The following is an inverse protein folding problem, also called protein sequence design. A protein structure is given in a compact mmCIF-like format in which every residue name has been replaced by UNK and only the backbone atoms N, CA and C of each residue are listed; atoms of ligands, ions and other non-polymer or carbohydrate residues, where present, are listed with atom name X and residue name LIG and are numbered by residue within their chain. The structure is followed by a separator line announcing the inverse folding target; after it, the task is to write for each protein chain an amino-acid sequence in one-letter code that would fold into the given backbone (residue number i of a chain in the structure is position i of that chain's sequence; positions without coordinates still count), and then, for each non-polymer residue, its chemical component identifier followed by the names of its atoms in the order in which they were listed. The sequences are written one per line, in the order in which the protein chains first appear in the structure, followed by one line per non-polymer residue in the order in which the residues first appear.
data_IF_998201464090
#
_entry.id   IF_998201464090
#
_cell.length_a   1.000
_cell.length_b   1.000
_cell.length_c   1.000
_cell.angle_alpha   90.00
_cell.angle_beta   90.00
_cell.angle_gamma   90.00
#
_symmetry.space_group_name_H-M   'P 1'
#
loop_
_entity.id
_entity.type
_entity.pdbx_description
1 polymer ?
#
# COMPACT_ATOMS: atom_id res chain seq x y z
N UNK A 1 -22.13 -9.53 -3.74
CA UNK A 1 -21.76 -8.55 -3.96
C UNK A 1 -22.56 -7.46 -4.06
N UNK A 2 -22.58 -6.13 -3.83
CA UNK A 2 -23.94 -5.05 -3.95
C UNK A 2 -24.15 -4.96 -5.12
N UNK A 3 -25.27 -4.81 -5.63
CA UNK A 3 -25.58 -4.13 -7.03
C UNK A 3 -25.29 -3.13 -7.31
N UNK A 4 -24.20 -2.60 -8.21
CA UNK A 4 -23.60 -1.11 -8.66
C UNK A 4 -24.31 -0.74 -10.16
N UNK A 5 -25.31 -1.89 -10.80
CA UNK A 5 -25.51 -1.55 -12.41
C UNK A 5 -26.32 0.12 -12.43
N UNK A 6 -27.07 0.18 -11.41
CA UNK A 6 -27.33 1.49 -11.28
C UNK A 6 -26.70 2.65 -10.73
N UNK A 7 -25.61 2.16 -10.77
CA UNK A 7 -24.27 4.00 -10.32
C UNK A 7 -24.24 4.31 -11.79
N UNK A 8 -24.01 5.90 -11.74
CA UNK A 8 -23.75 6.38 -12.85
C UNK A 8 -21.94 6.18 -12.33
N UNK A 9 -20.87 6.17 -13.71
CA UNK A 9 -19.35 6.07 -13.80
C UNK A 9 -19.23 7.65 -13.54
N UNK A 10 -18.38 7.58 -12.51
CA UNK A 10 -17.50 9.23 -12.08
C UNK A 10 -16.18 9.05 -11.77
N UNK A 11 -15.16 9.83 -11.43
CA UNK A 11 -13.63 10.13 -11.37
C UNK A 11 -14.32 9.37 -9.74
N UNK A 12 -13.24 8.26 -8.89
CA UNK A 12 -12.95 8.24 -8.10
C UNK A 12 -11.44 7.81 -7.50
N UNK A 13 -11.18 8.48 -6.41
CA UNK A 13 -10.32 8.56 -5.50
C UNK A 13 -10.03 8.14 -4.35
N UNK A 14 -8.98 7.59 -4.17
CA UNK A 14 -8.97 7.22 -2.93
C UNK A 14 -7.38 7.45 -1.89
N UNK A 15 -6.88 7.85 -1.19
CA UNK A 15 -5.66 7.72 -0.63
C UNK A 15 -5.57 6.88 0.89
N UNK A 16 -4.78 5.87 0.45
CA UNK A 16 -4.36 4.90 2.32
C UNK A 16 -3.30 5.21 2.95
N UNK A 17 -3.47 4.69 3.89
CA UNK A 17 -1.53 4.68 4.74
C UNK A 17 -1.59 3.80 5.42
N UNK A 18 -0.05 3.72 5.88
CA UNK A 18 0.22 2.37 6.15
C UNK A 18 1.27 2.46 7.25
N UNK A 19 1.53 2.38 8.11
CA UNK A 19 3.14 2.73 9.46
C UNK A 19 3.61 1.80 8.99
N UNK A 20 4.94 1.62 9.15
CA UNK A 20 6.06 0.41 9.27
C UNK A 20 6.53 1.19 10.46
N UNK A 21 6.91 0.39 11.72
CA UNK A 21 7.74 0.81 12.43
C UNK A 21 9.02 -0.17 13.08
N UNK A 22 10.30 0.33 13.27
CA UNK A 22 11.44 -0.42 12.88
C UNK A 22 11.84 -0.40 14.81
N UNK A 23 13.04 -1.16 14.99
CA UNK A 23 13.10 -1.33 16.91
C UNK A 23 14.90 -0.38 16.87
N UNK A 24 15.29 -0.09 15.56
CA UNK A 24 16.56 0.51 15.64
C UNK A 24 16.54 1.57 14.60
N UNK A 25 16.87 2.49 14.20
CA UNK A 25 17.48 3.74 13.54
C UNK A 25 18.52 2.86 12.33
N UNK A 26 19.32 2.11 12.99
CA UNK A 26 20.32 1.95 12.11
C UNK A 26 19.65 1.13 10.58
N UNK A 27 18.34 0.53 11.23
CA UNK A 27 17.59 -0.43 10.11
C UNK A 27 16.82 0.92 9.14
N UNK A 28 16.46 2.00 9.52
CA UNK A 28 16.05 2.89 8.29
C UNK A 28 17.29 3.39 7.71
N UNK A 29 18.54 3.42 8.31
CA UNK A 29 19.72 3.65 7.69
C UNK A 29 20.15 2.38 6.51
N UNK A 30 20.09 1.50 7.11
CA UNK A 30 20.31 0.60 6.21
C UNK A 30 19.21 -0.01 4.88
N UNK A 31 17.94 0.41 4.49
CA UNK A 31 17.06 0.76 3.83
C UNK A 31 17.41 1.72 2.83
N UNK A 32 18.14 3.60 3.60
CA UNK A 32 18.40 4.12 2.54
C UNK A 32 19.66 3.51 2.17
N UNK A 33 20.34 3.60 2.70
CA UNK A 33 22.01 2.96 1.65
C UNK A 33 21.69 1.29 0.89
N UNK A 34 20.55 1.17 1.11
CA UNK A 34 20.38 -0.28 0.52
C UNK A 34 21.05 -1.34 0.36
N UNK A 35 21.06 -1.54 2.01
CA UNK A 35 22.10 -2.48 2.72
C UNK A 35 21.32 -3.80 2.93
N UNK A 36 20.18 -3.60 2.97
CA UNK A 36 19.32 -4.91 2.91
C UNK A 36 19.53 -5.86 2.28
N UNK A 37 19.60 -7.37 2.87
CA UNK A 37 19.94 -8.89 2.30
C UNK A 37 19.45 -9.29 1.48
N UNK A 38 17.67 -8.19 1.44
CA UNK A 38 16.53 -9.03 0.06
C UNK A 38 16.93 -7.94 -1.33
N UNK A 39 17.87 -7.37 -0.90
CA UNK A 39 17.58 -6.10 -2.18
C UNK A 39 17.14 -4.74 -1.80
N UNK A 40 16.71 -3.94 -2.98
CA UNK A 40 15.80 -2.30 -2.90
C UNK A 40 14.71 -2.84 -1.92
N UNK A 41 14.29 -2.68 -0.88
CA UNK A 41 12.89 -2.46 0.05
C UNK A 41 12.28 -1.94 -0.40
N UNK A 42 12.19 -0.38 -0.84
CA UNK A 42 11.18 0.53 -1.01
C UNK A 42 10.48 0.10 -2.88
N UNK A 43 11.81 -0.02 -3.40
CA UNK A 43 11.37 -0.54 -4.88
C UNK A 43 10.18 -1.32 -4.87
N UNK A 44 10.67 -2.74 -4.29
CA UNK A 44 9.99 -4.14 -4.03
C UNK A 44 8.88 -3.38 -3.49
N UNK A 45 8.54 -2.57 -2.61
CA UNK A 45 7.41 -2.25 -1.87
C UNK A 45 6.62 -1.59 -2.51
N UNK A 46 7.04 -0.95 -3.41
CA UNK A 46 6.43 -0.74 -5.04
C UNK A 46 5.44 -1.10 -5.49
N UNK A 47 6.59 -2.03 -6.60
CA UNK A 47 5.55 -2.58 -7.50
C UNK A 47 5.13 -3.96 -6.65
N UNK A 48 4.85 -4.45 -5.39
CA UNK A 48 4.25 -5.22 -4.52
C UNK A 48 2.76 -4.32 -4.41
N UNK A 49 3.07 -3.18 -4.40
CA UNK A 49 1.36 -2.08 -3.90
C UNK A 49 0.80 -2.04 -5.02
N UNK A 50 1.83 -1.65 -6.37
CA UNK A 50 1.00 -1.85 -7.63
C UNK A 50 0.14 -3.46 -7.87
N UNK A 51 0.94 -4.47 -7.55
CA UNK A 51 -0.10 -5.82 -7.63
C UNK A 51 -1.27 -5.49 -6.73
N UNK A 52 -0.72 -5.38 -5.87
CA UNK A 52 -2.04 -5.46 -5.00
C UNK A 52 -3.22 -4.74 -5.47
N UNK A 53 -3.17 -3.63 -5.68
CA UNK A 53 -4.01 -2.71 -6.20
C UNK A 53 -4.37 -3.41 -7.35
N UNK A 54 -4.14 -3.69 -7.93
CA UNK A 54 -4.74 -4.82 -9.16
C UNK A 54 -5.17 -6.08 -8.89
N UNK A 55 -5.20 -6.61 -8.25
CA UNK A 55 -5.12 -7.93 -7.76
C UNK A 55 -6.40 -8.32 -6.37
N UNK A 56 -7.25 -6.23 -5.61
CA UNK A 56 -8.12 -6.63 -4.56
C UNK A 56 -9.15 -7.19 -4.67
N UNK A 57 -9.69 -7.38 -6.24
CA UNK A 57 -10.95 -8.16 -6.31
C UNK A 57 -10.74 -9.85 -6.47
N UNK A 58 -9.20 -10.27 -6.43
CA UNK A 58 -9.28 -11.53 -6.34
C UNK A 58 -9.30 -12.51 -5.22
N UNK A 59 -8.76 -11.50 -4.43
CA UNK A 59 -8.72 -11.74 -2.29
C UNK A 59 -9.73 -11.31 -1.81
N UNK A 60 -10.26 -9.78 -1.82
CA UNK A 60 -11.27 -9.60 -0.96
C UNK A 60 -12.44 -9.90 -2.01
N UNK A 61 -13.70 -10.79 -1.16
CA UNK A 61 -14.79 -11.86 -1.96
C UNK A 61 -15.97 -10.85 -2.58
N UNK A 62 -16.29 -9.52 -1.97
CA UNK A 62 -17.07 -8.64 -2.36
C UNK A 62 -17.02 -7.65 -3.19
N UNK A 63 -15.77 -7.35 -3.14
CA UNK A 63 -14.70 -6.18 -3.80
C UNK A 63 -15.29 -6.27 -5.59
N UNK A 64 -15.81 -5.51 -5.74
CA UNK A 64 -16.19 -5.46 -7.42
C UNK A 64 -14.46 -5.18 -8.32
N UNK A 65 -14.71 -6.44 -9.31
CA UNK A 65 -12.98 -6.00 -10.36
C UNK A 65 -13.71 -4.71 -11.11
N UNK A 66 -12.98 -3.76 -11.26
CA UNK A 66 -13.06 -2.42 -11.77
C UNK A 66 -11.06 -2.18 -12.33
N UNK A 67 -11.37 -1.30 -13.29
CA UNK A 67 -10.37 -0.77 -14.02
C UNK A 67 -9.45 -0.04 -13.00
N UNK A 68 -8.13 -0.47 -12.91
CA UNK A 68 -7.44 1.09 -12.08
C UNK A 68 -6.71 1.76 -13.35
N UNK A 69 -6.74 3.34 -13.60
CA UNK A 69 -6.38 3.94 -14.63
C UNK A 69 -5.15 4.73 -13.84
N UNK A 70 -5.23 4.76 -12.75
CA UNK A 70 -3.82 5.77 -12.14
C UNK A 70 -3.89 4.64 -10.52
N UNK A 71 -2.33 4.55 -9.89
CA UNK A 71 -1.91 4.51 -8.91
C UNK A 71 -0.65 4.39 -8.88
N UNK A 72 -0.37 4.75 -7.86
CA UNK A 72 1.33 6.06 -7.46
C UNK A 72 1.22 4.81 -6.05
N UNK A 73 2.51 4.59 -5.71
CA UNK A 73 2.77 4.83 -3.98
C UNK A 73 3.83 5.89 -3.73
N UNK A 74 3.91 6.32 -2.70
CA UNK A 74 4.97 7.45 -1.99
C UNK A 74 5.55 6.93 -0.55
N UNK A 75 6.38 7.28 -0.09
CA UNK A 75 7.51 6.96 1.25
C UNK A 75 7.74 8.16 2.08
N UNK A 76 7.56 8.16 3.09
CA UNK A 76 7.84 9.41 4.01
C UNK A 76 9.06 8.29 4.90
N UNK A 77 10.04 8.90 5.15
CA UNK A 77 11.12 7.90 6.29
C UNK A 77 11.41 8.72 7.32
N UNK A 78 10.99 8.60 8.45
CA UNK A 78 11.63 8.58 9.53
C UNK A 78 12.66 7.90 10.56
N UNK A 79 12.75 8.80 11.47
CA UNK A 79 14.58 7.75 12.28
C UNK A 79 13.89 6.71 12.51
N UNK A 80 13.08 6.42 12.70
CA UNK A 80 12.50 4.85 13.03
C UNK A 80 11.17 4.28 12.45
N UNK A 81 10.13 4.95 11.29
CA UNK A 81 9.75 4.79 10.34
C UNK A 81 8.92 4.81 9.17
N UNK A 82 8.85 4.12 8.30
CA UNK A 82 8.33 4.51 6.98
C UNK A 82 6.99 4.77 6.97
N UNK A 83 6.35 5.35 6.20
CA UNK A 83 4.83 5.77 5.94
C UNK A 83 4.58 5.36 4.43
N UNK A 84 3.72 4.27 4.33
CA UNK A 84 3.39 4.14 2.81
C UNK A 84 2.17 4.94 2.76
N UNK A 85 2.08 5.79 1.73
CA UNK A 85 0.78 6.60 0.82
C UNK A 85 0.52 5.84 -0.35
N UNK A 86 -0.90 5.62 -0.57
CA UNK A 86 -1.16 4.83 -2.21
C UNK A 86 -2.34 5.42 -2.08
N UNK A 87 -1.77 5.85 -3.60
CA UNK A 87 -3.09 6.76 -4.18
C UNK A 87 -3.49 5.87 -5.35
N UNK A 88 -4.85 5.97 -5.65
CA UNK A 88 -5.35 5.49 -6.71
C UNK A 88 -6.55 6.10 -7.01
N UNK A 89 -6.58 6.21 -8.55
CA UNK A 89 -8.00 6.86 -9.15
C UNK A 89 -8.56 5.88 -10.70
N UNK A 90 -9.61 5.91 -10.60
CA UNK A 90 -10.26 5.18 -11.39
C UNK A 90 -11.50 6.47 -12.01
N UNK A 91 -12.37 5.97 -13.15
CA UNK A 91 -13.14 5.89 -13.44
C UNK A 91 -14.46 4.99 -13.73
N UNK A 92 -15.22 5.02 -12.36
CA UNK A 92 -15.82 3.78 -12.69
C UNK A 92 -17.06 3.87 -11.57
N UNK A 93 -18.06 2.71 -11.58
CA UNK A 93 -19.04 3.24 -10.31
C UNK A 93 -19.12 2.48 -8.98
N UNK A 94 -17.74 2.48 -8.99
CA UNK A 94 -17.61 2.35 -7.16
C UNK A 94 -16.63 2.65 -7.22
N UNK A 95 -15.77 3.16 -5.34
CA UNK A 95 -14.96 3.59 -5.23
C UNK A 95 -13.46 2.76 -4.82
N UNK A 96 -12.82 3.32 -4.93
CA UNK A 96 -11.12 2.63 -4.80
C UNK A 96 -10.54 2.11 -3.62
N UNK A 97 -11.47 2.60 -2.61
CA UNK A 97 -10.81 2.66 -1.17
C UNK A 97 -10.38 1.50 -0.78
N UNK A 98 -10.87 0.00 -1.04
CA UNK A 98 -10.24 -1.33 -0.73
C UNK A 98 -8.93 -0.97 -1.39
N UNK A 99 -8.91 -0.88 -3.09
CA UNK A 99 -7.59 -0.54 -3.55
C UNK A 99 -7.06 -0.32 -2.95
N UNK A 100 -6.75 1.13 -2.56
CA UNK A 100 -6.08 2.17 -2.03
C UNK A 100 -5.41 1.27 -0.98
N UNK A 101 -6.41 0.72 0.19
CA UNK A 101 -6.04 0.83 1.56
C UNK A 101 -5.15 -0.97 1.31
N UNK A 102 -5.41 -2.04 0.52
CA UNK A 102 -4.97 -3.21 0.08
C UNK A 102 -3.49 -3.16 -0.39
N UNK A 103 -3.38 -1.90 -1.43
CA UNK A 103 -2.07 -1.09 -1.86
C UNK A 103 -0.82 -1.36 -0.96
N UNK A 104 -1.76 -0.34 0.08
CA UNK A 104 -0.63 0.15 1.47
C UNK A 104 -0.56 -1.20 2.08
N UNK A 105 -0.86 -1.77 2.44
CA UNK A 105 -0.98 -3.02 3.60
C UNK A 105 -0.16 -3.89 2.76
N UNK A 106 0.19 -4.39 1.24
CA UNK A 106 0.73 -5.20 0.61
C UNK A 106 2.28 -4.43 0.64
N UNK A 107 2.40 -3.31 0.11
CA UNK A 107 3.58 -2.54 0.48
C UNK A 107 4.02 -2.56 2.02
N UNK A 108 3.15 -2.44 2.92
CA UNK A 108 4.00 -2.30 4.14
C UNK A 108 4.29 -4.26 4.79
N UNK A 109 3.58 -5.07 4.82
CA UNK A 109 4.21 -6.64 4.69
C UNK A 109 5.31 -6.49 3.73
N UNK A 110 5.64 -6.02 2.34
CA UNK A 110 6.81 -6.37 1.52
C UNK A 110 7.66 -5.79 2.53
N UNK A 111 7.48 -4.66 3.07
CA UNK A 111 8.72 -3.75 4.07
C UNK A 111 9.02 -4.90 5.45
N UNK A 112 8.17 -5.24 5.85
CA UNK A 112 7.99 -6.21 6.73
C UNK A 112 9.28 -7.48 6.69
N UNK A 113 8.55 -7.92 5.18
CA UNK A 113 9.59 -9.58 5.10
C UNK A 113 10.53 -9.39 4.37
N UNK A 114 10.99 -8.53 3.70
CA UNK A 114 12.57 -7.64 3.37
C UNK A 114 13.38 -7.59 4.63
N UNK A 115 12.76 -6.59 5.47
CA UNK A 115 13.79 -6.48 7.40
C UNK A 115 13.58 -6.64 8.26
N UNK A 116 13.00 -7.91 7.75
CA UNK A 116 12.69 -9.00 9.08
C UNK A 116 14.35 -9.85 9.50
N UNK A 117 15.33 -10.68 8.53
CA UNK A 117 16.04 -10.39 8.90
C UNK A 117 17.47 -9.61 9.62
N UNK A 118 16.97 -8.42 9.72
CA UNK A 118 17.90 -7.90 10.07
C UNK A 118 17.09 -7.25 11.42
N UNK A 119 16.05 -6.88 11.51
CA UNK A 119 15.32 -6.38 11.92
C UNK A 119 14.18 -7.23 13.03
N UNK A 120 14.19 -7.86 14.16
CA UNK A 120 12.86 -8.62 14.58
C UNK A 120 11.70 -7.89 15.07
N UNK A 121 12.00 -6.40 15.20
CA UNK A 121 10.70 -5.74 16.39
C UNK A 121 10.31 -5.13 14.78
N UNK A 122 10.17 -5.18 13.74
CA UNK A 122 9.26 -4.47 12.88
C UNK A 122 8.08 -4.54 12.69
N UNK A 123 6.85 -3.57 13.12
CA UNK A 123 5.25 -3.71 12.73
C UNK A 123 4.84 -2.74 12.34
N UNK A 124 3.53 -3.55 11.93
CA UNK A 124 2.96 -2.40 10.77
C UNK A 124 1.56 -2.10 11.79
N UNK A 125 1.35 -0.81 11.48
CA UNK A 125 -0.07 -0.30 12.09
C UNK A 125 -0.40 0.84 10.84
N UNK A 126 -1.41 1.19 11.65
CA UNK A 126 -2.23 2.70 11.18
C UNK A 126 -2.62 2.80 9.69
N UNK A 127 -3.36 1.07 9.04
CA UNK A 127 -3.43 0.82 8.07
C UNK A 127 -5.20 1.86 7.59
N UNK A 128 -5.06 2.74 7.38
CA UNK A 128 -5.96 3.03 7.25
C UNK A 128 -6.69 4.40 5.76
N UNK A 129 -7.82 4.43 5.57
CA UNK A 129 -8.25 5.13 4.24
C UNK A 129 -7.98 6.97 4.71
N UNK A 130 -7.47 7.50 4.42
CA UNK A 130 -6.45 9.08 4.77
C UNK A 130 -7.25 9.78 3.97
N UNK A 131 -7.69 9.73 2.59
CA UNK A 131 -8.93 10.89 1.97
C UNK A 131 -9.69 9.90 0.77
N UNK A 132 -10.84 10.06 0.36
CA UNK A 132 -11.42 9.59 -0.69
C UNK A 132 -12.55 10.85 -1.23
N UNK A 133 -12.04 10.86 -2.69
CA UNK A 133 -13.05 11.85 -3.76
C UNK A 133 -14.11 10.77 -4.84
#
# INVERSE_FOLDING_TARGET
MIDITHKPTTLREATATALVTVSDPATITAVQEKRVPKGDVLESARVAALFGVKKTHELIPDCHPLPIEHAEVGFTIGAQEITVTMRVRTIYRTGVEVEAMHGASVAALTIYDMLKPIDKGVAIGGIRLAEKK
#
